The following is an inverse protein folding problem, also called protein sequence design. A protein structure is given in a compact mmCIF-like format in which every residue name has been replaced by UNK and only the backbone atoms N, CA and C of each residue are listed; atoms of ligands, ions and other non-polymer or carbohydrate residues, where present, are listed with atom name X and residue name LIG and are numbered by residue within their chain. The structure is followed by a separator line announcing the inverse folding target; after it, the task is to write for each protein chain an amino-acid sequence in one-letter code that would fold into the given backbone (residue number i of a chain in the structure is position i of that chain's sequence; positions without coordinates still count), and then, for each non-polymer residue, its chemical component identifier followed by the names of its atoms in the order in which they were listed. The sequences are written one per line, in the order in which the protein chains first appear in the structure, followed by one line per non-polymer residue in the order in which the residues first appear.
data_IF_074374726706
#
_entry.id   IF_074374726706
#
_cell.length_a   1.000
_cell.length_b   1.000
_cell.length_c   1.000
_cell.angle_alpha   90.00
_cell.angle_beta   90.00
_cell.angle_gamma   90.00
#
_symmetry.space_group_name_H-M   'P 1'
#
loop_
_entity.id
_entity.type
_entity.pdbx_description
1 polymer ?
#
# COMPACT_ATOMS: atom_id res chain seq x y z
N UNK A 1 -4.92 27.94 -4.76
CA UNK A 1 -4.45 26.46 -4.80
C UNK A 1 -5.62 25.52 -4.25
N UNK A 2 -5.64 24.56 -5.31
CA UNK A 2 -6.45 23.45 -5.32
C UNK A 2 -5.98 22.42 -3.90
N UNK A 3 -6.84 21.54 -2.96
CA UNK A 3 -6.02 21.09 -2.22
C UNK A 3 -6.28 19.38 -2.33
N UNK A 4 -5.73 18.25 -2.64
CA UNK A 4 -6.42 17.45 -2.50
C UNK A 4 -5.07 16.52 -1.82
N UNK A 5 -5.75 15.56 -1.43
CA UNK A 5 -4.97 14.47 -0.07
C UNK A 5 -4.63 13.09 -1.01
N UNK A 6 -3.09 12.51 -1.52
CA UNK A 6 -2.73 11.57 -1.84
C UNK A 6 -3.63 10.60 -1.68
N UNK A 7 -3.98 9.45 -2.49
CA UNK A 7 -4.97 8.75 -2.24
C UNK A 7 -4.30 7.44 -1.70
N UNK A 8 -2.77 7.38 -1.70
CA UNK A 8 -2.06 6.25 -1.22
C UNK A 8 -1.82 6.60 0.27
N UNK A 9 -1.54 8.03 0.49
CA UNK A 9 -1.70 8.09 1.96
C UNK A 9 -2.61 7.86 2.32
N UNK A 10 -3.97 8.49 2.01
CA UNK A 10 -5.44 8.49 2.77
C UNK A 10 -5.74 6.65 2.99
N UNK A 11 -5.32 5.99 2.38
CA UNK A 11 -5.26 4.81 2.23
C UNK A 11 -4.40 3.63 3.26
N UNK A 12 -3.31 4.14 3.80
CA UNK A 12 -2.25 4.40 4.44
C UNK A 12 -3.19 4.54 6.09
N UNK A 13 -3.68 6.12 6.11
CA UNK A 13 -4.05 6.11 7.78
C UNK A 13 -5.51 5.72 8.20
N UNK A 14 -6.06 5.41 6.53
CA UNK A 14 -7.49 4.73 7.00
C UNK A 14 -6.60 3.16 8.04
N UNK A 15 -5.84 2.30 6.91
CA UNK A 15 -5.55 1.29 7.83
C UNK A 15 -4.69 1.67 8.83
N UNK A 16 -4.36 2.80 9.25
CA UNK A 16 -3.22 2.53 10.33
C UNK A 16 -4.50 3.01 11.49
N UNK A 17 -5.75 3.64 11.75
CA UNK A 17 -6.82 3.54 12.19
C UNK A 17 -7.79 2.45 12.24
N UNK A 18 -7.87 1.65 11.53
CA UNK A 18 -8.39 0.19 11.72
C UNK A 18 -7.57 -0.70 12.28
N UNK A 19 -6.29 -0.64 12.14
CA UNK A 19 -5.42 -1.26 12.98
C UNK A 19 -5.04 -1.15 14.27
N UNK A 20 -5.27 -0.31 14.55
CA UNK A 20 -5.04 0.07 16.45
C UNK A 20 -5.73 -0.60 16.98
N UNK A 21 -5.38 -0.80 18.25
CA UNK A 21 -6.17 -1.63 19.68
C UNK A 21 -6.06 -3.55 19.05
N UNK A 22 -5.45 -3.57 17.59
CA UNK A 22 -5.60 -4.74 16.82
C UNK A 22 -4.66 -5.19 17.56
N UNK A 23 -4.59 -7.07 17.44
CA UNK A 23 -3.61 -7.97 17.81
C UNK A 23 -2.08 -7.54 16.65
N UNK A 24 -2.50 -7.06 15.78
CA UNK A 24 -1.30 -6.96 14.75
C UNK A 24 -0.38 -5.83 15.14
N UNK A 25 -0.58 -4.59 16.34
CA UNK A 25 -0.29 -3.81 16.89
C UNK A 25 1.18 -4.61 18.01
N UNK A 26 1.02 -5.83 17.90
CA UNK A 26 1.45 -6.92 19.22
C UNK A 26 2.70 -7.47 18.30
N UNK A 27 2.04 -7.77 17.15
CA UNK A 27 2.47 -8.47 15.82
C UNK A 27 3.74 -7.67 15.05
N UNK A 28 3.27 -6.30 15.04
CA UNK A 28 4.31 -5.41 14.34
C UNK A 28 5.66 -5.02 15.50
N UNK A 29 5.60 -4.81 16.84
CA UNK A 29 6.33 -4.90 18.09
C UNK A 29 7.28 -5.94 17.89
N UNK A 30 6.63 -7.06 17.59
CA UNK A 30 7.51 -8.65 17.93
C UNK A 30 7.93 -8.11 16.93
N UNK A 31 7.76 -8.02 15.35
CA UNK A 31 8.25 -7.90 14.56
C UNK A 31 9.90 -6.99 14.57
N UNK A 32 9.50 -5.60 14.41
CA UNK A 32 10.60 -4.84 15.40
C UNK A 32 11.63 -5.13 16.31
N UNK A 33 11.03 -5.90 17.07
CA UNK A 33 12.04 -6.75 18.35
C UNK A 33 13.05 -7.96 17.68
N UNK A 34 12.39 -8.56 17.21
CA UNK A 34 13.14 -9.45 16.16
C UNK A 34 14.25 -8.76 15.09
N UNK A 35 13.60 -7.49 14.54
CA UNK A 35 14.27 -7.09 13.44
C UNK A 35 15.38 -6.61 14.05
N UNK A 36 15.64 -5.78 15.39
CA UNK A 36 16.48 -5.36 16.19
C UNK A 36 17.41 -6.33 16.49
N UNK A 37 17.27 -7.64 16.97
CA UNK A 37 17.82 -8.43 17.55
C UNK A 37 18.87 -8.90 16.52
N UNK A 38 18.50 -9.07 15.18
CA UNK A 38 19.76 -9.73 14.42
C UNK A 38 20.52 -8.38 13.49
N UNK A 39 19.52 -7.28 13.23
CA UNK A 39 20.25 -6.27 12.77
C UNK A 39 21.47 -5.47 13.26
N UNK A 40 21.36 -5.65 14.90
CA UNK A 40 22.41 -5.03 15.78
C UNK A 40 23.37 -6.18 16.42
N UNK A 41 23.01 -7.34 16.40
CA UNK A 41 24.15 -8.37 16.99
C UNK A 41 24.62 -9.41 16.28
N UNK A 42 25.54 -8.98 15.73
CA UNK A 42 26.28 -10.02 15.04
C UNK A 42 26.58 -11.23 15.52
N UNK A 43 26.83 -11.57 16.72
CA UNK A 43 26.87 -12.48 16.94
C UNK A 43 25.75 -13.19 17.10
N UNK A 44 24.35 -12.79 17.86
CA UNK A 44 22.79 -13.77 17.30
C UNK A 44 22.72 -14.28 15.71
N UNK A 45 23.00 -12.97 14.99
CA UNK A 45 22.93 -13.24 13.42
C UNK A 45 23.79 -14.71 12.88
N UNK A 46 25.24 -14.79 13.31
CA UNK A 46 26.19 -15.77 13.15
C UNK A 46 25.35 -16.82 14.22
N UNK A 47 24.81 -17.09 14.89
CA UNK A 47 24.02 -17.73 15.47
C UNK A 47 23.03 -18.85 14.77
N UNK A 48 21.69 -17.72 14.23
CA UNK A 48 20.79 -18.26 13.67
C UNK A 48 21.50 -18.72 12.65
N UNK A 49 22.22 -18.20 12.00
CA UNK A 49 22.81 -18.68 10.98
C UNK A 49 23.07 -20.24 10.75
N UNK A 50 24.17 -20.37 11.52
CA UNK A 50 24.88 -21.87 11.95
C UNK A 50 23.24 -22.47 12.35
N UNK A 51 22.11 -22.49 13.19
CA UNK A 51 21.00 -23.17 13.10
C UNK A 51 20.53 -23.49 11.64
N UNK A 52 20.43 -22.44 10.73
CA UNK A 52 20.03 -22.48 9.02
C UNK A 52 20.87 -23.87 8.64
N UNK A 53 22.15 -23.40 8.84
CA UNK A 53 22.95 -24.44 8.33
C UNK A 53 23.03 -25.85 8.39
N UNK A 54 22.62 -25.65 9.80
CA UNK A 54 22.24 -27.41 10.52
C UNK A 54 20.50 -27.80 10.09
N UNK A 55 20.00 -26.84 10.06
CA UNK A 55 18.41 -27.09 9.29
C UNK A 55 18.55 -27.23 7.88
N UNK A 56 19.58 -27.15 7.28
CA UNK A 56 19.83 -27.11 5.44
C UNK A 56 18.41 -26.01 4.80
N UNK A 57 18.02 -24.76 5.51
CA UNK A 57 17.33 -23.29 5.74
C UNK A 57 18.01 -22.40 5.16
N UNK A 58 18.07 -21.91 4.05
CA UNK A 58 18.36 -21.03 4.01
C UNK A 58 17.89 -19.67 4.74
N UNK A 59 18.39 -18.72 5.80
CA UNK A 59 18.02 -17.50 6.41
C UNK A 59 18.26 -16.32 6.04
N UNK A 60 17.36 -15.49 5.60
CA UNK A 60 17.01 -14.23 5.84
C UNK A 60 17.23 -13.46 6.21
N UNK A 61 18.31 -12.09 6.50
CA UNK A 61 17.99 -10.88 7.26
C UNK A 61 16.91 -10.73 7.33
N UNK A 62 16.27 -10.30 9.13
CA UNK A 62 15.03 -9.82 9.11
C UNK A 62 14.73 -8.21 8.10
N UNK A 63 13.55 -7.89 7.70
CA UNK A 63 13.23 -6.64 7.50
C UNK A 63 12.65 -5.86 8.58
N UNK A 64 12.99 -4.29 7.93
CA UNK A 64 12.57 -3.47 9.07
C UNK A 64 10.54 -3.48 8.87
N UNK A 65 9.90 -3.50 9.42
CA UNK A 65 8.31 -3.21 9.54
C UNK A 65 7.86 -1.79 9.30
N UNK A 66 8.64 -1.39 10.30
CA UNK A 66 8.23 0.59 10.17
C UNK A 66 9.24 1.32 8.61
N UNK A 67 8.37 2.75 8.02
CA UNK A 67 8.85 3.58 7.29
C UNK A 67 7.78 4.16 6.71
N UNK A 68 7.46 5.19 5.74
CA UNK A 68 6.63 5.50 4.81
C UNK A 68 6.17 4.16 4.12
N UNK A 69 5.01 4.19 3.48
CA UNK A 69 4.41 2.75 2.90
C UNK A 69 4.26 1.69 3.42
N UNK A 70 3.81 1.90 4.85
CA UNK A 70 4.43 0.84 5.52
C UNK A 70 3.76 -0.85 5.13
N UNK A 71 2.48 -0.68 4.66
CA UNK A 71 1.99 -2.09 3.98
C UNK A 71 3.00 -2.68 3.17
N UNK A 72 3.79 -2.67 2.41
CA UNK A 72 4.66 -2.97 2.08
C UNK A 72 6.01 -3.39 3.02
N UNK A 73 6.44 -2.79 4.05
CA UNK A 73 7.45 -2.97 4.69
C UNK A 73 6.63 -3.96 5.70
N UNK A 74 5.53 -3.90 6.12
CA UNK A 74 4.84 -5.01 6.91
C UNK A 74 5.09 -6.39 6.32
N UNK A 75 4.58 -6.53 4.65
CA UNK A 75 4.88 -7.56 4.21
C UNK A 75 6.04 -8.23 4.28
N UNK A 76 6.82 -7.62 3.48
CA UNK A 76 8.49 -7.78 3.35
C UNK A 76 9.04 -8.02 4.96
N UNK A 77 8.64 -7.51 6.15
CA UNK A 77 8.62 -8.59 7.49
C UNK A 77 8.16 -9.64 7.81
N UNK A 78 6.83 -9.54 7.94
CA UNK A 78 5.89 -10.73 7.67
C UNK A 78 6.68 -11.91 6.95
N UNK A 79 6.82 -11.83 5.56
CA UNK A 79 7.62 -12.71 5.08
C UNK A 79 8.76 -13.06 5.07
N UNK A 80 9.76 -12.25 5.69
CA UNK A 80 10.75 -12.87 6.06
C UNK A 80 10.98 -13.61 7.37
N UNK A 81 9.86 -12.99 8.60
CA UNK A 81 9.47 -13.90 9.45
C UNK A 81 9.35 -15.60 9.28
N UNK A 82 7.95 -15.63 8.33
CA UNK A 82 7.76 -16.95 7.86
C UNK A 82 8.70 -17.52 7.52
N UNK A 83 9.95 -17.02 6.27
CA UNK A 83 10.32 -17.83 5.72
C UNK A 83 11.73 -18.77 6.77
N UNK A 84 11.90 -17.95 7.77
CA UNK A 84 12.79 -18.07 8.77
C UNK A 84 11.79 -18.88 9.99
N UNK A 85 11.10 -19.41 9.99
CA UNK A 85 10.24 -19.49 11.64
C UNK A 85 10.76 -20.43 12.21
N UNK A 86 10.75 -21.48 11.67
CA UNK A 86 11.56 -22.48 12.01
C UNK A 86 12.71 -22.39 12.89
N UNK A 87 13.65 -21.72 11.93
CA UNK A 87 15.30 -21.07 12.73
C UNK A 87 15.44 -20.29 13.36
N UNK A 88 14.37 -19.37 13.74
CA UNK A 88 14.32 -18.54 14.36
C UNK A 88 13.76 -18.87 15.96
N UNK A 89 12.40 -20.14 16.02
CA UNK A 89 11.65 -20.43 17.04
C UNK A 89 13.02 -21.30 17.48
N UNK A 90 13.90 -21.90 16.75
CA UNK A 90 14.94 -22.87 17.50
C UNK A 90 15.61 -21.92 18.07
N UNK A 91 16.55 -21.29 17.57
CA UNK A 91 17.30 -20.13 17.93
C UNK A 91 17.12 -19.76 19.46
N UNK A 92 15.62 -19.04 18.98
CA UNK A 92 15.57 -18.43 20.37
C UNK A 92 14.92 -19.96 21.67
N UNK A 93 14.73 -20.73 20.85
CA UNK A 93 14.62 -22.06 22.02
C UNK A 93 15.85 -22.45 22.83
N UNK A 94 17.08 -22.83 22.28
CA UNK A 94 17.97 -23.32 22.58
C UNK A 94 18.82 -21.71 23.91
N UNK A 95 18.36 -21.08 23.37
CA UNK A 95 18.59 -19.75 24.26
C UNK A 95 17.82 -19.36 25.55
N UNK A 96 16.85 -20.36 25.91
CA UNK A 96 15.90 -20.28 27.29
C UNK A 96 16.86 -20.80 28.30
N UNK A 97 18.36 -21.73 28.33
CA UNK A 97 18.59 -22.24 29.26
C UNK A 97 19.61 -21.36 30.00
N UNK A 98 19.91 -20.11 29.73
CA UNK A 98 21.09 -19.45 30.74
C UNK A 98 20.09 -18.65 30.98
N UNK A 99 20.61 -17.62 32.48
CA UNK A 99 19.70 -17.15 33.51
C UNK A 99 20.38 -15.66 33.18
N UNK A 100 19.63 -14.74 32.85
CA UNK A 100 19.72 -13.27 32.74
C UNK A 100 18.33 -12.91 32.30
N UNK A 101 18.46 -11.22 32.35
CA UNK A 101 17.50 -10.46 31.71
C UNK A 101 17.14 -10.66 29.97
N UNK A 102 18.55 -10.66 29.67
CA UNK A 102 18.15 -10.69 28.12
C UNK A 102 17.96 -12.26 27.70
N UNK A 103 18.05 -13.41 28.44
CA UNK A 103 17.13 -14.51 28.17
C UNK A 103 15.73 -14.48 28.58
N UNK A 104 15.36 -13.86 29.76
CA UNK A 104 13.34 -13.50 29.39
C UNK A 104 12.85 -13.22 28.67
N UNK A 105 13.42 -11.81 27.71
CA UNK A 105 13.16 -11.37 26.91
C UNK A 105 13.24 -12.58 25.59
N UNK A 106 14.09 -13.58 25.16
CA UNK A 106 13.90 -14.52 24.57
C UNK A 106 13.20 -15.65 24.12
N UNK A 107 13.30 -15.69 25.92
CA UNK A 107 11.92 -16.83 26.27
C UNK A 107 10.13 -16.08 26.31
N UNK A 108 10.26 -14.80 26.05
CA UNK A 108 8.73 -14.25 25.80
C UNK A 108 8.17 -14.36 24.37
N UNK A 109 9.51 -14.18 23.55
CA UNK A 109 9.69 -14.11 22.25
C UNK A 109 9.46 -15.17 22.04
N UNK A 110 10.09 -16.38 22.35
CA UNK A 110 9.41 -17.46 22.18
C UNK A 110 8.41 -18.03 21.99
N UNK A 111 7.78 -17.86 23.69
CA UNK A 111 6.49 -17.77 23.75
C UNK A 111 5.07 -17.22 22.94
N UNK A 112 5.37 -16.24 22.74
CA UNK A 112 4.78 -15.54 21.87
C UNK A 112 4.32 -16.30 20.35
N UNK A 113 5.57 -16.70 19.61
CA UNK A 113 5.98 -17.28 18.39
C UNK A 113 4.95 -18.52 18.51
N UNK A 114 5.49 -19.24 19.91
CA UNK A 114 4.38 -20.56 19.82
C UNK A 114 3.78 -20.93 20.40
N UNK A 115 2.80 -19.68 20.20
CA UNK A 115 0.91 -19.29 20.97
C UNK A 115 0.35 -19.58 19.67
N UNK A 116 -0.44 -20.44 19.58
CA UNK A 116 -1.61 -20.35 18.57
C UNK A 116 -2.03 -19.16 17.64
N UNK A 117 -2.41 -17.88 18.97
CA UNK A 117 -2.98 -17.23 19.24
C UNK A 117 -2.18 -16.03 17.63
N UNK A 118 -0.60 -16.39 18.37
CA UNK A 118 0.27 -15.40 17.40
C UNK A 118 0.13 -16.02 15.97
N UNK A 119 -0.04 -17.40 15.73
CA UNK A 119 0.68 -18.38 14.41
C UNK A 119 -1.16 -17.62 13.54
N UNK A 120 -2.27 -17.52 13.95
CA UNK A 120 -3.02 -17.72 13.19
C UNK A 120 -3.46 -15.81 12.92
N UNK A 121 -3.12 -15.06 13.77
CA UNK A 121 -3.18 -13.69 13.67
C UNK A 121 -2.07 -13.21 12.72
N UNK A 122 -0.62 -13.89 12.88
CA UNK A 122 0.53 -13.59 11.85
C UNK A 122 -0.11 -14.59 9.90
N UNK A 123 -1.22 -15.22 10.21
CA UNK A 123 -1.31 -15.58 9.15
C UNK A 123 -2.35 -14.85 8.32
N UNK A 124 -3.50 -14.61 8.97
CA UNK A 124 -4.34 -13.24 8.95
C UNK A 124 -3.97 -12.06 8.68
N UNK A 125 -2.88 -11.81 9.01
CA UNK A 125 -2.20 -10.44 8.74
C UNK A 125 -1.82 -10.73 7.17
N UNK A 126 -0.80 -11.40 7.16
CA UNK A 126 -0.74 -11.63 5.79
C UNK A 126 -1.53 -11.73 4.13
N UNK A 127 -2.46 -12.74 4.46
CA UNK A 127 -3.95 -12.43 4.01
C UNK A 127 -4.36 -11.33 3.45
N UNK A 128 -4.37 -10.46 4.39
CA UNK A 128 -5.26 -9.16 4.62
C UNK A 128 -4.04 -7.93 4.08
N UNK A 129 -2.67 -8.18 4.03
CA UNK A 129 -1.68 -7.06 3.28
C UNK A 129 -1.72 -7.33 1.83
N UNK A 130 -1.95 -8.36 1.87
CA UNK A 130 -1.97 -8.68 -0.07
C UNK A 130 -2.52 -8.37 -0.29
N UNK A 131 -4.30 -8.53 0.14
CA UNK A 131 -5.54 -8.05 -0.97
C UNK A 131 -5.11 -6.15 -0.94
N UNK A 132 -4.41 -5.72 0.33
CA UNK A 132 -4.70 -3.96 0.10
C UNK A 132 -3.36 -3.28 0.03
N UNK A 133 -1.80 -4.41 -0.46
CA UNK A 133 -1.06 -3.86 -0.84
C UNK A 133 -0.87 -4.04 -2.39
N UNK A 134 -1.64 -4.62 -3.23
CA UNK A 134 -2.20 -4.56 -4.79
C UNK A 134 -2.97 -3.17 -4.84
N UNK A 135 -3.94 -2.63 -4.00
CA UNK A 135 -4.49 -1.46 -3.88
C UNK A 135 -3.83 -0.31 -3.35
N UNK A 136 -2.58 -0.78 -2.88
CA UNK A 136 -1.33 0.36 -2.37
C UNK A 136 -0.95 0.45 -3.56
N UNK A 137 -0.26 -0.13 -4.41
CA UNK A 137 0.23 -0.12 -5.43
C UNK A 137 0.13 0.41 -6.65
N UNK A 138 -1.12 0.13 -7.11
CA UNK A 138 -2.11 0.80 -7.94
C UNK A 138 -2.32 2.21 -7.49
N UNK A 139 -2.65 2.23 -6.42
CA UNK A 139 -2.23 4.14 -5.87
C UNK A 139 -1.12 4.72 -5.77
N UNK A 140 -0.07 4.06 -5.92
CA UNK A 140 1.45 4.22 -6.49
C UNK A 140 1.39 4.71 -7.83
N UNK A 141 0.87 3.76 -9.10
CA UNK A 141 1.02 4.22 -10.27
C UNK A 141 1.47 5.35 -10.72
N UNK A 142 2.19 5.80 -11.77
CA UNK A 142 2.42 7.06 -12.29
C UNK A 142 1.08 7.26 -13.01
N UNK A 143 0.50 6.95 -14.04
CA UNK A 143 -0.70 7.25 -14.46
C UNK A 143 -1.87 6.52 -13.66
N UNK A 144 -2.23 7.10 -12.43
CA UNK A 144 -3.14 6.87 -11.90
C UNK A 144 -4.30 8.18 -12.11
N UNK A 145 -5.07 7.72 -12.82
CA UNK A 145 -6.62 9.00 -13.49
C UNK A 145 -7.57 8.73 -12.04
N UNK A 146 -7.78 10.30 -11.53
CA UNK A 146 -8.62 10.30 -10.42
C UNK A 146 -9.97 9.39 -10.70
N UNK A 147 -10.55 9.37 -12.02
CA UNK A 147 -11.98 8.39 -11.91
C UNK A 147 -11.56 7.30 -11.90
N UNK A 148 -10.51 6.47 -11.69
CA UNK A 148 -10.31 5.02 -11.65
C UNK A 148 -10.33 4.87 -10.10
N UNK A 149 -9.87 5.85 -9.00
CA UNK A 149 -9.90 5.64 -7.57
C UNK A 149 -10.77 4.59 -7.46
N UNK A 150 -12.27 5.12 -7.57
CA UNK A 150 -13.31 4.20 -6.52
C UNK A 150 -13.68 2.61 -7.28
N UNK A 151 -13.53 2.81 -8.17
CA UNK A 151 -13.80 1.57 -9.17
C UNK A 151 -12.34 0.41 -8.76
N UNK A 152 -11.03 1.05 -7.82
CA UNK A 152 -10.08 0.70 -7.54
C UNK A 152 -10.43 -0.09 -5.69
N UNK A 153 -11.19 1.16 -5.16
CA UNK A 153 -11.36 0.73 -3.98
C UNK A 153 -12.30 -0.32 -3.94
N UNK A 154 -13.64 -0.29 -4.48
CA UNK A 154 -14.93 -1.10 -4.39
C UNK A 154 -13.96 -2.62 -4.94
N UNK A 155 -13.46 -2.70 -5.76
CA UNK A 155 -12.52 -4.21 -6.09
C UNK A 155 -12.40 -4.65 -5.24
N UNK A 156 -10.82 -3.60 -4.40
CA UNK A 156 -10.39 -4.48 -3.27
C UNK A 156 -11.09 -4.51 -1.70
N UNK A 157 -11.79 -3.70 -1.69
CA UNK A 157 -13.59 -4.11 -0.44
C UNK A 157 -14.20 -5.49 -0.75
N UNK A 158 -14.47 -5.74 -2.11
CA UNK A 158 -15.15 -6.88 -2.67
C UNK A 158 -14.12 -7.93 -2.00
N UNK A 159 -12.80 -8.14 -2.55
CA UNK A 159 -11.97 -9.26 -1.98
C UNK A 159 -11.90 -9.26 -0.59
N UNK A 160 -11.67 -7.93 -0.23
CA UNK A 160 -11.74 -8.10 1.58
C UNK A 160 -12.91 -8.82 2.47
N UNK A 161 -13.92 -8.67 1.79
CA UNK A 161 -15.37 -9.13 1.72
C UNK A 161 -15.45 -10.52 1.68
N UNK A 162 -15.06 -11.16 0.48
CA UNK A 162 -14.70 -12.23 0.24
C UNK A 162 -13.87 -13.00 1.26
N UNK A 163 -12.97 -12.76 1.68
CA UNK A 163 -12.26 -13.11 2.60
C UNK A 163 -12.26 -13.40 4.24
N UNK A 164 -13.74 -12.93 4.68
CA UNK A 164 -14.42 -12.82 5.67
C UNK A 164 -15.13 -14.33 5.24
N UNK A 165 -15.52 -14.39 4.53
CA UNK A 165 -16.17 -16.38 4.41
C UNK A 165 -15.15 -17.21 3.80
N UNK A 166 -14.03 -16.97 3.17
CA UNK A 166 -13.14 -18.00 2.61
C UNK A 166 -12.14 -17.37 3.52
N UNK A 167 -10.65 -18.04 4.21
CA UNK A 167 -9.60 -17.56 4.66
C UNK A 167 -8.53 -17.60 3.41
N UNK A 168 -7.73 -16.49 3.31
CA UNK A 168 -6.76 -16.64 2.43
C UNK A 168 -5.81 -17.83 2.16
N UNK A 169 -4.85 -17.52 1.73
CA UNK A 169 -3.99 -18.96 1.54
C UNK A 169 -3.07 -19.05 2.50
N UNK A 170 -2.66 -17.95 3.36
CA UNK A 170 -2.11 -18.08 4.13
C UNK A 170 -2.56 -18.94 5.85
N UNK A 171 -3.67 -18.17 5.84
CA UNK A 171 -4.50 -18.43 7.24
C UNK A 171 -5.49 -19.72 7.12
N UNK A 172 -5.68 -20.24 5.76
CA UNK A 172 -6.22 -21.90 5.35
C UNK A 172 -5.62 -22.86 6.12
N UNK A 173 -4.45 -23.52 5.33
CA UNK A 173 -3.56 -24.26 6.44
C UNK A 173 -3.47 -24.19 8.05
N UNK A 174 -3.29 -23.34 8.62
CA UNK A 174 -2.88 -22.68 10.17
C UNK A 174 -4.73 -23.00 10.49
N UNK A 175 -6.01 -22.58 10.44
CA UNK A 175 -6.92 -22.80 10.77
C UNK A 175 -7.35 -24.10 10.46
N UNK A 176 -7.10 -24.48 9.25
CA UNK A 176 -7.58 -26.03 9.11
C UNK A 176 -6.74 -26.98 10.55
N UNK A 177 -5.25 -27.09 10.18
CA UNK A 177 -4.70 -27.47 11.36
C UNK A 177 -4.97 -27.44 12.73
N UNK A 178 -5.28 -25.87 12.86
CA UNK A 178 -5.85 -25.44 14.49
C UNK A 178 -7.00 -26.27 15.02
N UNK A 179 -7.82 -26.01 13.48
CA UNK A 179 -9.36 -26.55 14.12
C UNK A 179 -9.13 -28.15 14.31
N UNK A 180 -8.10 -28.78 13.91
CA UNK A 180 -8.49 -30.72 14.03
C UNK A 180 -7.13 -30.95 15.22
N UNK A 181 -6.77 -30.06 15.58
CA UNK A 181 -5.63 -30.20 16.60
C UNK A 181 -5.99 -31.45 17.91
N UNK A 182 -7.24 -31.77 17.69
CA UNK A 182 -7.71 -32.70 18.52
C UNK A 182 -7.83 -32.60 20.17
N UNK A 183 -7.55 -33.86 20.72
CA UNK A 183 -7.44 -34.22 22.31
C UNK A 183 -5.86 -33.63 22.53
N UNK A 184 -4.74 -33.28 21.45
CA UNK A 184 -3.23 -33.32 21.92
C UNK A 184 -3.33 -31.83 22.13
N UNK A 185 -4.00 -30.85 21.63
CA UNK A 185 -4.12 -29.27 22.14
C UNK A 185 -2.64 -28.98 21.52
N UNK A 186 -1.88 -29.35 20.51
CA UNK A 186 -1.00 -29.06 19.78
C UNK A 186 -0.95 -29.64 17.85
N UNK A 187 -0.58 -28.17 17.17
CA UNK A 187 -0.65 -28.36 15.52
C UNK A 187 0.64 -28.11 15.64
N UNK A 188 1.02 -28.77 14.27
CA UNK A 188 2.26 -28.05 13.42
C UNK A 188 2.52 -27.47 12.46
N UNK A 189 3.36 -25.92 12.73
CA UNK A 189 3.65 -24.69 11.94
C UNK A 189 4.88 -24.72 11.04
N UNK A 190 4.99 -24.99 10.34
CA UNK A 190 6.33 -24.95 9.49
C UNK A 190 7.55 -25.58 10.34
N UNK A 191 7.01 -26.71 10.51
CA UNK A 191 7.98 -27.80 11.93
C UNK A 191 8.61 -27.03 13.12
N UNK A 192 7.14 -26.54 13.30
CA UNK A 192 7.62 -26.08 15.19
C UNK A 192 5.84 -26.57 15.59
N UNK A 193 5.79 -26.98 16.94
CA UNK A 193 4.83 -27.28 17.38
C UNK A 193 4.36 -25.93 18.23
N UNK A 194 2.96 -25.71 18.03
CA UNK A 194 2.30 -24.42 18.65
C UNK A 194 0.90 -25.10 19.13
N UNK A 195 1.09 -24.46 20.66
CA UNK A 195 -0.06 -24.96 21.86
C UNK A 195 -1.26 -24.17 21.47
N UNK A 196 -2.01 -24.49 21.46
CA UNK A 196 -3.97 -24.33 21.35
C UNK A 196 -4.09 -23.51 22.71
N UNK A 197 -3.77 -23.27 24.02
CA UNK A 197 -4.30 -23.14 24.95
C UNK A 197 -5.35 -22.23 25.48
N UNK A 198 -4.84 -21.04 24.55
CA UNK A 198 -5.35 -19.30 24.75
C UNK A 198 -6.74 -19.22 24.00
N UNK A 199 -6.72 -19.51 22.92
CA UNK A 199 -8.15 -19.08 21.66
C UNK A 199 -8.39 -20.27 21.41
N UNK A 200 -9.97 -19.99 21.31
CA UNK A 200 -11.04 -20.76 20.69
C UNK A 200 -11.18 -20.46 18.96
N UNK A 201 -11.76 -21.41 18.01
CA UNK A 201 -12.05 -21.34 16.82
C UNK A 201 -12.98 -20.50 16.57
N UNK A 202 -13.96 -20.47 17.43
CA UNK A 202 -14.74 -19.67 17.22
C UNK A 202 -14.96 -18.16 17.48
N UNK A 203 -13.99 -17.77 19.05
CA UNK A 203 -13.35 -16.48 19.34
C UNK A 203 -12.45 -16.19 17.96
N UNK A 204 -12.01 -16.61 17.35
CA UNK A 204 -10.90 -16.13 16.44
C UNK A 204 -11.57 -15.93 15.03
N UNK A 205 -12.62 -16.98 14.65
CA UNK A 205 -13.42 -16.92 13.83
C UNK A 205 -14.80 -15.17 13.44
N UNK A 206 -15.25 -14.87 14.66
CA UNK A 206 -15.54 -13.77 15.30
C UNK A 206 -14.83 -12.15 15.24
N UNK A 207 -13.35 -12.72 15.55
CA UNK A 207 -12.64 -11.78 15.66
C UNK A 207 -12.40 -11.02 14.08
N UNK A 208 -11.74 -12.26 13.00
CA UNK A 208 -11.99 -12.25 11.93
C UNK A 208 -12.66 -11.38 11.13
N UNK A 209 -14.21 -11.51 11.26
CA UNK A 209 -15.01 -11.23 10.69
C UNK A 209 -15.01 -9.10 10.96
N UNK A 210 -14.86 -9.29 12.46
CA UNK A 210 -15.12 -7.57 12.66
C UNK A 210 -13.76 -6.74 12.47
N UNK A 211 -12.49 -7.70 12.46
CA UNK A 211 -11.20 -6.70 11.86
C UNK A 211 -11.78 -6.51 10.39
N UNK A 212 -12.05 -7.76 9.61
CA UNK A 212 -12.46 -7.60 7.98
C UNK A 212 -13.41 -6.03 7.66
N UNK A 213 -14.53 -6.44 8.62
CA UNK A 213 -16.01 -5.28 8.73
C UNK A 213 -15.46 -3.62 9.17
N UNK A 214 -14.68 -4.12 9.98
CA UNK A 214 -13.48 -2.45 10.67
C UNK A 214 -12.59 -2.30 9.47
N UNK A 215 -11.74 -2.37 8.80
CA UNK A 215 -11.20 -2.70 8.21
C UNK A 215 -12.13 -1.75 6.25
N UNK A 216 -13.17 -2.91 5.96
CA UNK A 216 -14.43 -2.20 4.58
C UNK A 216 -14.46 -0.70 5.28
N UNK A 217 -15.30 -0.56 6.51
CA UNK A 217 -15.88 0.78 7.07
C UNK A 217 -15.17 1.81 7.06
N UNK A 218 -13.60 1.77 7.73
CA UNK A 218 -12.53 2.58 7.80
C UNK A 218 -12.33 3.25 6.06
N UNK A 219 -12.46 2.33 5.16
CA UNK A 219 -11.68 2.63 3.46
C UNK A 219 -13.24 3.16 3.48
N UNK A 220 -14.33 2.56 3.36
CA UNK A 220 -15.61 3.40 2.93
C UNK A 220 -15.88 4.71 2.90
N UNK A 221 -15.80 5.10 4.52
CA UNK A 221 -15.84 6.33 5.52
C UNK A 221 -14.44 7.35 4.54
N UNK A 222 -14.03 6.98 4.47
CA UNK A 222 -12.53 7.73 3.87
C UNK A 222 -12.71 7.79 2.44
N UNK A 223 -13.80 7.15 1.20
CA UNK A 223 -13.28 7.22 0.33
C UNK A 223 -14.63 7.40 -0.34
N UNK A 224 -15.45 7.72 0.76
CA UNK A 224 -16.94 8.42 0.05
C UNK A 224 -17.57 9.78 0.38
N UNK A 225 -16.51 10.66 1.16
CA UNK A 225 -16.89 11.62 1.66
C UNK A 225 -15.89 12.54 0.77
N UNK A 226 -15.77 12.20 -0.35
CA UNK A 226 -14.70 13.39 -1.23
C UNK A 226 -15.34 13.53 -2.36
N UNK A 227 -16.01 15.04 -2.01
CA UNK A 227 -17.22 14.98 -3.50
C UNK A 227 -16.45 15.16 -4.60
N UNK A 228 -15.93 15.43 -5.19
CA UNK A 228 -14.09 15.73 -6.36
C UNK A 228 -13.95 14.51 -6.72
N UNK A 229 -13.95 13.25 -6.19
CA UNK A 229 -13.38 12.06 -5.87
C UNK A 229 -14.88 11.29 -6.78
N UNK A 230 -16.12 11.42 -6.01
CA UNK A 230 -17.23 10.92 -6.50
C UNK A 230 -17.83 11.40 -7.67
N UNK A 231 -17.46 12.69 -7.68
CA UNK A 231 -18.07 13.12 -9.12
C UNK A 231 -17.32 13.07 -10.48
N UNK A 232 -15.94 12.38 -10.16
CA UNK A 232 -14.78 11.86 -10.97
C UNK A 232 -15.39 11.13 -12.09
N UNK A 233 -15.97 9.79 -11.36
CA UNK A 233 -16.38 8.73 -11.68
C UNK A 233 -17.37 8.90 -13.16
N UNK A 234 -18.01 10.33 -12.91
CA UNK A 234 -18.73 10.76 -14.50
C UNK A 234 -17.28 10.61 -16.02
N UNK A 235 -16.47 10.12 -15.78
CA UNK A 235 -15.05 10.02 -16.71
C UNK A 235 -14.27 8.53 -16.91
N UNK A 236 -14.58 7.76 -15.71
CA UNK A 236 -14.39 6.41 -15.56
C UNK A 236 -15.12 5.74 -16.54
N UNK A 237 -14.69 4.76 -17.88
CA UNK A 237 -15.26 4.42 -18.93
C UNK A 237 -16.23 3.34 -18.57
N UNK A 238 -16.15 2.50 -17.45
CA UNK A 238 -17.08 1.60 -16.82
C UNK A 238 -18.09 2.18 -16.29
N UNK A 239 -18.66 3.17 -16.28
CA UNK A 239 -19.38 4.17 -15.62
C UNK A 239 -20.37 4.59 -16.64
N UNK A 240 -20.07 4.35 -17.97
CA UNK A 240 -20.67 5.08 -18.78
C UNK A 240 -21.83 4.28 -19.55
N UNK A 241 -22.98 4.59 -19.58
CA UNK A 241 -24.20 4.21 -19.97
C UNK A 241 -24.46 3.63 -21.40
N UNK A 242 -24.76 2.03 -21.30
CA UNK A 242 -24.68 1.83 -23.08
C UNK A 242 -25.46 2.58 -23.68
N UNK A 243 -24.96 2.44 -24.83
CA UNK A 243 -25.08 3.44 -26.55
C UNK A 243 -26.53 3.26 -26.54
N UNK A 244 -27.32 1.97 -25.92
CA UNK A 244 -28.67 2.27 -27.05
C UNK A 244 -29.94 2.85 -25.92
N UNK A 245 -29.33 3.23 -24.63
CA UNK A 245 -30.04 4.16 -23.45
C UNK A 245 -30.11 5.79 -23.28
N UNK A 246 -30.23 6.31 -24.55
CA UNK A 246 -30.15 7.43 -25.15
C UNK A 246 -30.57 8.22 -24.14
N UNK A 247 -32.03 7.99 -23.12
CA UNK A 247 -32.06 8.78 -22.41
C UNK A 247 -31.54 8.54 -20.79
N UNK A 248 -30.94 7.95 -20.62
CA UNK A 248 -29.61 7.41 -19.81
C UNK A 248 -28.05 8.64 -19.92
N UNK A 249 -27.75 8.36 -21.22
CA UNK A 249 -27.03 9.36 -21.55
C UNK A 249 -27.21 10.79 -21.64
N UNK A 250 -28.63 11.15 -21.95
CA UNK A 250 -28.57 12.60 -21.98
C UNK A 250 -28.52 13.13 -20.41
N UNK A 251 -28.93 12.45 -19.42
CA UNK A 251 -28.83 12.56 -18.17
C UNK A 251 -27.66 12.81 -17.35
N UNK A 252 -26.66 11.94 -17.72
CA UNK A 252 -25.30 10.96 -17.26
C UNK A 252 -24.43 12.27 -16.69
N UNK A 253 -24.03 12.01 -15.93
CA UNK A 253 -23.25 13.18 -15.28
C UNK A 253 -23.05 14.39 -15.33
N UNK A 254 -24.29 15.54 -15.37
CA UNK A 254 -25.01 16.62 -14.99
C UNK A 254 -24.64 17.06 -14.12
N UNK A 255 -24.91 16.83 -12.78
CA UNK A 255 -24.79 16.47 -11.51
C UNK A 255 -23.09 17.05 -10.96
N UNK A 256 -22.62 15.57 -11.20
CA UNK A 256 -20.92 15.42 -11.18
C UNK A 256 -19.99 16.49 -11.65
N UNK A 257 -20.40 16.90 -13.43
CA UNK A 257 -19.58 17.83 -13.75
C UNK A 257 -19.95 19.09 -13.56
N UNK A 258 -21.34 19.54 -12.70
CA UNK A 258 -21.07 20.73 -11.90
C UNK A 258 -20.51 21.14 -11.26
N UNK A 259 -20.38 20.09 -10.13
CA UNK A 259 -19.46 20.06 -9.16
C UNK A 259 -18.31 19.85 -9.34
N UNK A 260 -17.69 19.13 -10.20
CA UNK A 260 -16.15 19.24 -10.48
C UNK A 260 -15.90 21.03 -11.03
N UNK A 261 -16.78 21.42 -12.19
CA UNK A 261 -16.74 22.60 -12.75
C UNK A 261 -16.90 23.93 -11.17
N UNK A 262 -17.72 23.67 -10.29
CA UNK A 262 -17.66 24.39 -9.11
C UNK A 262 -16.01 24.47 -8.74
N UNK A 263 -15.71 23.42 -8.32
CA UNK A 263 -14.42 22.88 -7.80
C UNK A 263 -13.27 23.23 -8.51
N UNK A 264 -13.64 23.63 -9.41
CA UNK A 264 -12.15 23.73 -10.45
C UNK A 264 -12.18 25.22 -11.10
N UNK A 265 -13.43 25.81 -10.57
CA UNK A 265 -13.59 26.65 -11.39
C UNK A 265 -12.45 28.01 -11.68
N UNK A 266 -11.49 28.22 -10.60
CA UNK A 266 -10.37 28.63 -10.86
C UNK A 266 -9.09 28.87 -11.87
N UNK A 267 -9.14 27.55 -12.30
CA UNK A 267 -8.66 26.87 -13.52
C UNK A 267 -9.59 27.10 -14.74
N UNK A 268 -10.43 27.19 -14.55
CA UNK A 268 -11.54 27.02 -16.15
C UNK A 268 -11.81 28.69 -16.49
N UNK A 269 -11.71 29.69 -15.32
CA UNK A 269 -12.52 30.77 -15.43
C UNK A 269 -11.19 31.71 -17.09
N UNK A 270 -9.81 31.15 -16.48
CA UNK A 270 -8.46 31.79 -17.64
C UNK A 270 -9.20 31.25 -19.14
N UNK A 271 -9.91 30.12 -19.33
CA UNK A 271 -10.32 29.57 -20.83
C UNK A 271 -11.55 30.16 -21.41
N UNK A 272 -11.99 30.93 -20.50
CA UNK A 272 -13.63 31.75 -21.26
C UNK A 272 -14.41 30.85 -20.36
N UNK A 273 -16.28 31.82 -20.79
CA UNK A 273 -16.95 31.23 -19.88
C UNK A 273 -17.51 29.90 -19.61
N UNK A 274 -17.30 29.65 -18.62
CA UNK A 274 -17.74 28.62 -17.88
C UNK A 274 -19.01 27.79 -18.12
N UNK A 275 -19.32 26.93 -18.11
CA UNK A 275 -20.33 25.97 -18.58
C UNK A 275 -21.82 26.52 -18.27
N UNK A 276 -22.40 27.88 -18.98
CA UNK A 276 -23.58 27.75 -18.15
C UNK A 276 -24.59 27.12 -18.24
N UNK A 277 -25.09 26.87 -17.25
CA UNK A 277 -26.65 26.39 -16.14
C UNK A 277 -27.36 25.22 -17.01
N UNK A 278 -27.37 26.02 -18.73
CA UNK A 278 -28.33 25.33 -19.41
C UNK A 278 -28.52 24.36 -20.49
N UNK A 279 -27.34 23.76 -20.11
CA UNK A 279 -27.33 22.52 -21.41
C UNK A 279 -27.24 21.16 -20.69
N UNK A 280 -28.43 20.72 -20.32
CA UNK A 280 -28.57 18.99 -20.80
C UNK A 280 -27.85 18.33 -22.07
N UNK A 281 -27.64 16.96 -21.43
CA UNK A 281 -27.02 16.29 -22.67
C UNK A 281 -25.09 16.42 -22.92
N UNK A 282 -24.58 16.06 -21.67
CA UNK A 282 -22.86 16.42 -21.72
C UNK A 282 -22.06 15.03 -22.44
N UNK A 283 -22.71 14.01 -21.89
CA UNK A 283 -22.47 12.46 -22.64
C UNK A 283 -22.32 12.32 -23.98
N UNK A 284 -22.87 13.01 -24.21
CA UNK A 284 -23.53 12.89 -26.24
C UNK A 284 -22.30 13.81 -26.09
N UNK A 285 -22.02 15.02 -25.93
CA UNK A 285 -20.92 15.84 -26.33
C UNK A 285 -19.67 15.73 -26.60
N UNK A 286 -19.33 14.58 -25.07
CA UNK A 286 -18.04 14.37 -24.98
C UNK A 286 -17.52 13.02 -26.15
N UNK A 287 -18.68 12.32 -26.55
CA UNK A 287 -18.58 11.15 -27.91
C UNK A 287 -18.39 12.23 -29.23
N UNK A 288 -18.86 13.24 -29.56
CA UNK A 288 -19.18 13.79 -30.75
C UNK A 288 -18.66 15.04 -31.41
N UNK A 289 -18.39 15.67 -30.39
CA UNK A 289 -18.06 17.40 -30.57
C UNK A 289 -16.62 17.80 -30.81
N UNK A 290 -16.36 19.06 -31.70
CA UNK A 290 -14.81 18.99 -31.79
C UNK A 290 -14.77 20.79 -30.58
N UNK A 291 -13.20 20.45 -30.12
CA UNK A 291 -12.47 20.97 -29.59
C UNK A 291 -12.60 22.52 -29.50
N UNK A 292 -13.44 22.92 -30.50
CA UNK A 292 -13.85 24.51 -30.55
C UNK A 292 -15.15 24.79 -29.68
N UNK A 293 -16.03 23.91 -29.69
CA UNK A 293 -17.72 24.46 -28.93
C UNK A 293 -17.42 24.46 -27.51
N UNK A 294 -16.35 23.85 -26.78
CA UNK A 294 -16.54 23.34 -25.51
C UNK A 294 -15.32 23.60 -24.55
N UNK A 295 -14.20 24.83 -24.95
CA UNK A 295 -13.12 24.28 -24.42
C UNK A 295 -13.05 24.37 -22.95
N UNK A 296 -13.86 24.72 -22.24
CA UNK A 296 -13.83 24.53 -20.33
C UNK A 296 -14.31 23.27 -20.02
N UNK A 297 -15.02 22.77 -21.22
CA UNK A 297 -15.18 20.98 -20.70
C UNK A 297 -13.88 20.23 -21.37
N UNK A 298 -13.53 20.34 -22.35
CA UNK A 298 -12.09 19.50 -22.88
C UNK A 298 -11.00 19.76 -21.68
N UNK A 299 -11.04 21.16 -21.50
CA UNK A 299 -10.18 21.55 -20.18
C UNK A 299 -9.92 20.86 -18.78
N UNK A 300 -11.45 20.80 -18.33
CA UNK A 300 -12.14 19.63 -17.27
C UNK A 300 -11.90 18.12 -17.38
N UNK A 301 -11.84 17.84 -18.64
CA UNK A 301 -11.38 16.15 -18.77
C UNK A 301 -9.91 16.36 -18.23
N UNK A 302 -9.21 16.81 -19.33
CA UNK A 302 -7.52 17.31 -19.28
C UNK A 302 -7.59 17.08 -17.72
N UNK A 303 -7.82 18.14 -16.98
CA UNK A 303 -7.41 18.38 -15.42
C UNK A 303 -7.92 17.38 -14.90
N UNK A 304 -8.96 16.55 -14.66
CA UNK A 304 -9.14 15.34 -14.19
C UNK A 304 -7.95 14.19 -14.52
N UNK A 305 -7.66 14.32 -15.95
CA UNK A 305 -6.75 12.88 -16.54
C UNK A 305 -5.49 13.17 -15.96
N UNK A 306 -4.94 14.39 -15.92
CA UNK A 306 -3.69 15.16 -15.63
C UNK A 306 -3.40 14.82 -13.96
N UNK A 307 -4.49 15.05 -12.91
CA UNK A 307 -4.61 15.26 -12.11
C UNK A 307 -3.70 14.92 -10.76
N UNK A 308 -2.81 15.24 -10.29
CA UNK A 308 -1.65 14.29 -9.38
C UNK A 308 -2.66 13.83 -8.31
N UNK A 309 -3.05 12.25 -8.40
CA UNK A 309 -3.83 12.03 -7.22
C UNK A 309 -2.40 10.61 -6.68
N UNK A 310 -1.86 10.76 -7.06
CA UNK A 310 -0.39 10.07 -6.70
C UNK A 310 0.72 10.78 -6.18
N UNK A 311 1.08 10.30 -5.19
CA UNK A 311 2.70 11.09 -5.00
C UNK A 311 3.79 10.15 -5.10
N UNK A 312 3.71 9.25 -6.19
CA UNK A 312 4.58 8.10 -6.43
C UNK A 312 5.88 9.50 -7.26
N UNK A 313 5.86 9.83 -8.25
CA UNK A 313 6.86 10.79 -8.94
C UNK A 313 7.84 11.53 -7.87
N UNK A 314 6.39 12.17 -6.77
CA UNK A 314 7.61 13.05 -5.83
C UNK A 314 8.33 12.15 -5.16
N UNK A 315 7.97 11.43 -4.91
CA UNK A 315 8.75 10.43 -3.61
C UNK A 315 9.80 9.23 -3.98
N UNK A 316 9.64 9.11 -5.62
CA UNK A 316 11.04 9.06 -6.38
C UNK A 316 11.92 9.92 -6.55
N UNK A 317 11.48 11.35 -6.87
CA UNK A 317 12.40 12.37 -6.89
C UNK A 317 13.35 12.51 -5.41
N UNK A 318 12.10 12.27 -4.04
CA UNK A 318 12.85 12.95 -3.02
C UNK A 318 14.09 11.16 -2.48
N UNK A 319 13.90 10.08 -3.12
CA UNK A 319 14.57 9.15 -2.81
C UNK A 319 15.75 9.16 -3.92
N UNK A 320 15.69 9.70 -5.08
CA UNK A 320 16.85 10.12 -5.89
C UNK A 320 17.57 11.31 -5.36
N UNK A 321 17.18 12.31 -4.69
CA UNK A 321 17.81 13.24 -3.81
C UNK A 321 18.39 12.72 -2.87
N UNK A 322 17.94 11.98 -2.19
CA UNK A 322 18.74 10.92 -0.91
C UNK A 322 19.70 9.83 -1.29
N UNK A 323 19.50 9.62 -2.42
CA UNK A 323 20.86 8.80 -3.36
C UNK A 323 21.91 10.09 -3.87
N UNK A 324 21.85 11.20 -4.19
CA UNK A 324 22.42 11.77 -4.29
C UNK A 324 23.13 12.91 -3.39
N UNK A 325 22.34 13.20 -2.10
CA UNK A 325 22.74 13.18 -1.19
C UNK A 325 23.42 12.44 0.08
N UNK A 326 23.81 11.65 -0.80
CA UNK A 326 24.71 10.49 0.22
C UNK A 326 25.50 10.99 1.41
N UNK A 327 26.11 10.11 2.48
CA UNK A 327 26.80 10.72 3.28
C UNK A 327 28.63 11.59 3.06
N UNK A 328 28.89 11.05 1.61
CA UNK A 328 29.91 11.98 1.35
C UNK A 328 29.44 12.98 0.34
N UNK A 329 28.05 13.26 -0.11
CA UNK A 329 28.13 14.11 -0.89
C UNK A 329 27.10 15.76 -0.35
N UNK A 330 27.19 15.50 0.87
CA UNK A 330 26.08 16.23 1.99
C UNK A 330 26.60 17.95 1.28
N UNK A 331 27.57 17.88 0.67
CA UNK A 331 28.24 19.62 0.40
C UNK A 331 27.67 20.04 -1.06
N UNK A 332 26.51 19.23 -2.38
CA UNK A 332 26.19 19.70 -2.98
C UNK A 332 24.79 20.95 -3.15
N UNK A 333 25.90 21.88 -3.76
CA UNK A 333 24.87 23.14 -4.01
C UNK A 333 23.59 22.86 -4.13
N UNK A 334 22.05 22.96 -3.65
CA UNK A 334 21.05 23.18 -4.04
C UNK A 334 20.87 23.50 -5.73
N UNK A 335 21.49 24.04 -6.50
CA UNK A 335 21.65 24.04 -7.82
C UNK A 335 22.22 22.88 -8.39
N UNK A 336 23.13 22.45 -8.22
CA UNK A 336 23.68 21.15 -8.44
C UNK A 336 22.64 20.15 -8.55
N UNK A 337 21.91 19.81 -7.29
CA UNK A 337 20.69 19.03 -6.75
C UNK A 337 20.08 19.16 -7.94
N UNK A 338 19.22 20.21 -8.18
CA UNK A 338 18.08 20.55 -9.08
C UNK A 338 18.72 20.13 -10.36
N UNK A 339 19.86 20.18 -10.77
CA UNK A 339 20.21 19.94 -12.54
C UNK A 339 20.48 18.27 -12.28
N UNK A 340 21.07 17.46 -11.08
CA UNK A 340 20.77 16.57 -11.25
C UNK A 340 19.75 15.54 -11.35
N UNK A 341 19.05 15.97 -10.49
CA UNK A 341 17.41 15.54 -10.65
C UNK A 341 16.79 15.66 -11.55
N UNK A 342 16.85 16.90 -12.70
CA UNK A 342 16.26 17.35 -13.80
C UNK A 342 16.75 16.42 -14.69
N UNK A 343 18.29 16.30 -14.69
CA UNK A 343 18.73 14.93 -15.70
C UNK A 343 18.45 14.00 -15.63
N UNK A 344 18.29 13.12 -13.94
CA UNK A 344 17.67 11.90 -13.55
C UNK A 344 16.08 11.93 -13.97
N UNK A 345 15.10 12.42 -14.23
CA UNK A 345 13.41 12.99 -14.76
C UNK A 345 13.77 12.53 -16.00
N UNK A 346 14.32 13.80 -16.17
CA UNK A 346 13.76 14.14 -17.58
C UNK A 346 14.86 13.98 -18.94
N UNK A 347 16.34 13.86 -18.38
CA UNK A 347 17.37 13.08 -19.40
C UNK A 347 16.97 12.07 -20.10
N UNK A 348 17.84 11.95 -21.43
CA UNK A 348 18.25 11.00 -21.84
C UNK A 348 18.83 9.72 -21.61
N UNK A 349 18.77 8.19 -22.13
CA UNK A 349 19.95 7.26 -21.68
C UNK A 349 21.02 8.40 -22.09
N UNK A 350 21.97 7.59 -20.89
CA UNK A 350 23.28 8.26 -21.18
C UNK A 350 24.03 7.80 -22.66
N UNK A 351 23.26 6.34 -23.05
CA UNK A 351 23.76 6.01 -24.36
C UNK A 351 23.43 6.62 -25.82
N UNK A 352 21.90 7.53 -25.38
CA UNK A 352 21.54 8.13 -26.36
C UNK A 352 21.97 9.83 -26.13
N UNK A 353 22.69 10.22 -25.16
CA UNK A 353 23.29 11.46 -24.97
C UNK A 353 23.91 11.95 -25.95
N UNK A 354 23.87 12.80 -26.77
CA UNK A 354 24.79 13.42 -28.08
C UNK A 354 25.45 14.09 -27.40
N UNK A 355 26.71 14.11 -26.87
CA UNK A 355 27.88 15.05 -26.17
C UNK A 355 28.24 16.36 -27.38
N UNK A 356 28.02 16.60 -28.24
CA UNK A 356 28.25 17.26 -29.39
C UNK A 356 27.71 18.57 -28.84
N UNK A 357 26.36 18.44 -28.93
CA UNK A 357 25.69 19.77 -28.96
C UNK A 357 26.02 20.83 -27.42
N UNK A 358 26.43 20.04 -26.53
CA UNK A 358 26.53 20.64 -25.36
C UNK A 358 27.90 21.39 -25.26
N UNK A 359 29.23 20.48 -25.68
CA UNK A 359 30.38 20.67 -26.45
C UNK A 359 30.35 22.19 -26.89
N UNK A 360 29.74 22.31 -28.16
CA UNK A 360 29.56 23.41 -29.20
C UNK A 360 29.03 24.62 -28.62
N UNK A 361 27.89 24.61 -27.52
CA UNK A 361 27.58 25.57 -26.68
C UNK A 361 28.81 26.07 -25.78
N UNK A 362 29.68 25.50 -25.38
CA UNK A 362 30.71 26.18 -24.64
C UNK A 362 31.89 26.58 -24.75
N UNK A 363 32.02 26.84 -26.44
CA UNK A 363 32.87 27.68 -27.36
C UNK A 363 32.98 28.79 -27.78
N UNK A 364 30.89 28.79 -27.30
CA UNK A 364 30.87 30.31 -27.94
C UNK A 364 30.65 31.35 -26.86
N UNK A 365 30.92 31.07 -25.57
CA UNK A 365 31.01 32.15 -24.19
C UNK A 365 32.49 31.97 -23.97
#
# INVERSE_FOLDING_TARGET
MIKVHCVAHRLELCLKGAFKDSYFTQIDELLMRLYSLYRHSCKKWKELKAIGEALEEHVMKPSRSQGTRWINHRRKALSSLASNYRCIVAHLLERQGDSGPDQQKLKAYWRQLTSSKFVLYMALYQDLLADLAELSLDFQADELSLSSVRSRVMASQAALLKQKEQPGPYLRPVITAFTNTGSTGVFIYKGVEISTSSTSAEAFHCQRREIVNTINACIGRRFSTDPVLLASEVFDPVNMPAEDNISAIQQYGDSDLRKLCEHFEPLLTSNGPLLTSNGSNVAERMLTEKESKYPNLLHLVRIVLVFPVSTSQVERQFSTMKRMQGDWRLRLKTSTIEDLLLIKSEGCDPVAYESEEAVARCDDD
#
